data_IF_955587441913
#
_entry.id   IF_955587441913
#
_cell.length_a   1.000
_cell.length_b   1.000
_cell.length_c   1.000
_cell.angle_alpha   90.00
_cell.angle_beta   90.00
_cell.angle_gamma   90.00
#
_symmetry.space_group_name_H-M   'P 1'
#
loop_
_entity.id
_entity.type
_entity.pdbx_description
1 polymer ?
#
# COMPACT_ATOMS: atom_id res chain seq x y z
N UNK A 1 10.42 -14.64 -3.59
CA UNK A 1 10.95 -13.20 -3.09
C UNK A 1 11.33 -12.07 -3.97
N UNK A 2 11.16 -11.32 -4.19
CA UNK A 2 11.54 -10.48 -5.66
C UNK A 2 12.23 -9.48 -5.23
N UNK A 3 13.46 -9.84 -4.13
CA UNK A 3 14.89 -8.67 -4.03
C UNK A 3 16.05 -9.67 -4.26
N UNK A 4 16.28 -10.37 -5.21
CA UNK A 4 17.15 -11.33 -5.94
C UNK A 4 18.55 -11.31 -5.73
N UNK A 5 19.05 -9.58 -5.28
CA UNK A 5 19.95 -8.98 -4.82
C UNK A 5 20.39 -9.50 -3.73
N UNK A 6 19.10 -9.53 -2.80
CA UNK A 6 19.57 -9.82 -1.20
C UNK A 6 20.12 -11.07 -1.10
N UNK A 7 19.59 -12.28 -1.51
CA UNK A 7 19.74 -13.37 -1.96
C UNK A 7 21.68 -13.77 -2.62
N UNK A 8 21.65 -12.89 -3.58
CA UNK A 8 22.65 -13.06 -4.38
C UNK A 8 24.54 -12.27 -3.57
N UNK A 9 24.08 -11.62 -2.76
CA UNK A 9 24.97 -10.61 -1.83
C UNK A 9 25.40 -11.36 -0.53
N UNK A 10 24.31 -12.17 -0.05
CA UNK A 10 24.12 -12.50 1.46
C UNK A 10 25.32 -14.27 0.69
N UNK A 11 24.93 -14.98 -0.59
CA UNK A 11 25.24 -15.68 -0.97
C UNK A 11 26.99 -15.54 -1.47
N UNK A 12 27.12 -14.35 -1.92
CA UNK A 12 28.75 -14.11 -2.75
C UNK A 12 29.42 -13.89 -0.93
N UNK A 13 28.91 -13.39 0.14
CA UNK A 13 29.40 -13.08 1.28
C UNK A 13 29.55 -14.70 1.87
N UNK A 14 29.06 -15.98 1.39
CA UNK A 14 29.38 -17.42 1.73
C UNK A 14 30.35 -17.88 0.82
N UNK A 15 30.85 -16.77 -0.20
CA UNK A 15 31.99 -17.49 -1.44
C UNK A 15 31.07 -18.22 -2.45
N UNK A 16 29.90 -18.03 -2.29
CA UNK A 16 29.20 -18.51 -3.72
C UNK A 16 28.73 -17.89 -4.49
N UNK A 17 29.02 -18.13 -5.77
CA UNK A 17 28.50 -17.07 -6.78
C UNK A 17 27.63 -18.42 -8.02
N UNK A 18 26.64 -17.67 -8.34
CA UNK A 18 26.00 -18.38 -9.23
C UNK A 18 24.12 -17.71 -9.73
N UNK A 19 23.06 -18.50 -10.31
CA UNK A 19 22.15 -18.31 -10.26
C UNK A 19 21.14 -18.97 -9.45
N UNK A 20 20.31 -17.88 -8.63
CA UNK A 20 19.54 -18.42 -7.44
C UNK A 20 18.00 -17.96 -7.80
N UNK A 21 17.66 -18.09 -9.16
CA UNK A 21 16.29 -17.79 -9.61
C UNK A 21 15.71 -18.82 -9.16
N UNK A 22 16.13 -20.12 -9.51
CA UNK A 22 15.42 -21.23 -8.69
C UNK A 22 15.47 -22.01 -7.76
N UNK A 23 15.68 -21.22 -6.84
CA UNK A 23 15.27 -21.80 -5.04
C UNK A 23 14.38 -21.14 -4.97
N UNK A 24 12.97 -22.47 -3.99
CA UNK A 24 11.66 -22.00 -3.40
C UNK A 24 11.76 -21.13 -2.11
N UNK A 25 10.86 -20.68 -2.20
CA UNK A 25 10.27 -19.71 -1.45
C UNK A 25 10.92 -19.89 0.58
N UNK A 26 10.97 -20.87 1.11
CA UNK A 26 11.68 -21.55 2.11
C UNK A 26 12.92 -21.66 2.21
N UNK A 27 13.56 -21.82 1.16
CA UNK A 27 14.65 -21.33 0.87
C UNK A 27 15.38 -20.07 0.73
N UNK A 28 14.69 -19.70 0.19
CA UNK A 28 14.59 -17.90 -0.15
C UNK A 28 14.79 -17.16 1.46
N UNK A 29 13.89 -17.55 2.55
CA UNK A 29 13.51 -17.17 3.48
C UNK A 29 14.74 -17.52 4.44
N UNK A 30 15.10 -18.90 4.47
CA UNK A 30 16.38 -19.19 5.71
C UNK A 30 17.58 -18.65 5.22
N UNK A 31 18.17 -18.35 3.82
CA UNK A 31 18.86 -17.04 3.34
C UNK A 31 19.04 -16.18 3.72
N UNK A 32 17.94 -15.64 3.77
CA UNK A 32 17.85 -14.13 4.59
C UNK A 32 18.15 -14.38 6.27
N UNK A 33 17.36 -15.26 6.94
CA UNK A 33 17.32 -14.97 8.60
C UNK A 33 18.76 -15.70 8.85
N UNK A 34 19.67 -16.11 7.46
CA UNK A 34 21.39 -16.68 8.08
C UNK A 34 21.87 -15.38 8.58
N UNK A 35 21.79 -14.13 7.30
CA UNK A 35 22.26 -13.02 7.62
C UNK A 35 21.15 -11.38 8.10
N UNK A 36 20.46 -11.34 9.09
CA UNK A 36 19.80 -10.64 9.13
C UNK A 36 20.22 -8.95 9.23
N UNK A 37 21.72 -9.06 9.62
CA UNK A 37 22.16 -7.91 9.61
C UNK A 37 22.70 -7.07 8.26
N UNK A 38 22.80 -8.06 6.91
CA UNK A 38 22.70 -7.43 5.56
C UNK A 38 21.52 -7.06 4.98
N UNK A 39 20.82 -7.92 5.36
CA UNK A 39 19.14 -7.68 5.01
C UNK A 39 18.96 -6.26 5.26
N UNK A 40 19.28 -5.83 6.63
CA UNK A 40 18.59 -4.60 7.29
C UNK A 40 19.27 -3.75 6.45
N UNK A 41 20.54 -3.62 6.27
CA UNK A 41 21.75 -2.93 5.76
C UNK A 41 21.08 -2.25 4.03
N UNK A 42 20.64 -3.83 3.31
CA UNK A 42 20.31 -3.33 2.13
C UNK A 42 19.11 -2.84 2.25
N UNK A 43 17.71 -2.92 2.83
CA UNK A 43 16.78 -2.21 3.14
C UNK A 43 16.66 -1.18 3.59
N UNK A 44 17.48 -0.76 4.60
CA UNK A 44 18.24 0.96 4.81
C UNK A 44 18.57 1.59 3.52
N UNK A 45 19.55 1.05 2.46
CA UNK A 45 19.89 1.44 1.76
C UNK A 45 18.64 1.94 0.53
N UNK A 46 17.96 1.12 0.29
CA UNK A 46 16.61 1.26 -0.13
C UNK A 46 15.20 2.17 0.20
N UNK A 47 15.19 2.15 1.65
CA UNK A 47 14.87 3.73 1.96
C UNK A 47 15.58 4.81 1.91
N UNK A 48 16.86 4.99 1.84
CA UNK A 48 17.36 6.31 1.16
C UNK A 48 17.26 6.47 0.16
N UNK A 49 17.47 5.44 -0.91
CA UNK A 49 16.62 5.74 -2.18
C UNK A 49 15.73 6.07 -2.24
N UNK A 50 13.98 5.57 -1.78
CA UNK A 50 13.17 6.00 -1.64
C UNK A 50 13.18 7.46 -1.47
N UNK A 51 13.72 7.85 -0.13
CA UNK A 51 13.99 9.16 0.02
C UNK A 51 14.66 9.79 -0.74
N UNK A 52 15.70 10.11 -1.37
CA UNK A 52 16.53 10.99 -2.02
C UNK A 52 15.83 10.78 -3.43
N UNK A 53 15.66 9.27 -4.17
CA UNK A 53 15.61 9.57 -5.46
C UNK A 53 13.81 10.10 -6.14
N UNK A 54 12.99 9.55 -5.22
CA UNK A 54 11.50 10.30 -5.54
C UNK A 54 11.24 11.20 -4.35
N UNK A 55 11.25 10.76 -2.82
CA UNK A 55 10.37 11.84 -2.19
C UNK A 55 10.68 13.34 -2.15
N UNK A 56 12.63 13.02 -1.57
CA UNK A 56 12.23 14.68 -1.84
C UNK A 56 13.53 14.83 -3.26
N UNK A 57 13.58 14.17 -4.03
CA UNK A 57 14.10 14.82 -5.15
C UNK A 57 14.08 15.75 -5.56
N UNK A 58 15.03 16.57 -6.43
CA UNK A 58 15.27 18.31 -7.11
C UNK A 58 13.77 18.37 -7.67
N UNK A 59 13.20 16.95 -8.00
CA UNK A 59 12.19 16.99 -9.48
C UNK A 59 10.85 17.06 -8.89
N UNK A 60 10.88 17.26 -7.34
CA UNK A 60 9.47 17.36 -6.72
C UNK A 60 8.37 16.42 -7.67
N UNK A 61 8.56 15.39 -7.83
CA UNK A 61 7.07 14.50 -8.16
C UNK A 61 6.07 13.80 -7.87
N UNK A 62 6.38 14.27 -6.47
CA UNK A 62 4.66 14.63 -5.74
C UNK A 62 4.51 16.01 -5.06
N UNK A 63 5.34 16.94 -5.24
CA UNK A 63 4.93 18.32 -5.34
C UNK A 63 6.43 18.74 -3.88
N UNK A 64 6.33 20.29 -3.62
CA UNK A 64 7.84 20.24 -2.80
C UNK A 64 6.96 19.37 -1.45
N UNK A 65 8.41 19.36 -0.51
CA UNK A 65 8.08 18.31 0.77
C UNK A 65 7.64 19.43 1.80
N UNK A 66 7.09 19.57 2.56
CA UNK A 66 7.40 20.60 3.69
C UNK A 66 7.97 20.05 5.06
N UNK A 67 7.23 19.00 5.20
CA UNK A 67 7.68 17.80 6.40
C UNK A 67 7.13 16.32 5.98
N UNK A 68 8.19 15.44 6.48
CA UNK A 68 7.99 13.98 6.48
C UNK A 68 8.29 13.21 8.16
N UNK A 69 7.52 11.76 8.32
CA UNK A 69 7.83 11.34 9.15
C UNK A 69 7.52 9.44 8.81
N UNK A 70 8.76 9.31 9.02
CA UNK A 70 8.10 7.75 8.55
C UNK A 70 8.95 7.27 10.03
N UNK A 71 8.45 5.84 10.36
CA UNK A 71 8.96 4.51 11.33
C UNK A 71 9.06 3.06 10.54
N UNK A 72 10.26 2.64 10.72
CA UNK A 72 10.66 1.19 10.57
C UNK A 72 9.64 0.42 11.46
N UNK A 73 9.10 -0.66 11.00
CA UNK A 73 8.26 -1.61 11.57
C UNK A 73 9.01 -2.83 11.28
N UNK A 74 8.54 -3.79 12.43
CA UNK A 74 9.00 -5.21 12.41
C UNK A 74 7.71 -6.19 12.25
N UNK A 75 7.25 -6.72 11.56
CA UNK A 75 6.00 -7.31 11.87
C UNK A 75 6.67 -8.73 12.23
N UNK A 76 5.85 -10.08 12.95
CA UNK A 76 5.84 -10.96 13.61
C UNK A 76 6.24 -11.77 12.12
N UNK A 77 6.42 -11.48 10.95
CA UNK A 77 6.68 -12.10 9.49
C UNK A 77 8.30 -11.90 9.27
N UNK A 78 8.98 -11.22 9.96
CA UNK A 78 10.50 -10.99 9.50
C UNK A 78 10.57 -9.82 8.65
N UNK A 79 10.29 -9.47 7.89
CA UNK A 79 9.94 -8.41 6.88
C UNK A 79 9.80 -7.24 7.77
N UNK A 80 10.97 -6.35 7.40
CA UNK A 80 10.82 -4.54 7.71
C UNK A 80 9.72 -3.94 6.62
N UNK A 81 8.93 -2.95 7.56
CA UNK A 81 8.51 -2.06 6.10
C UNK A 81 8.32 -0.67 7.28
N UNK A 82 7.85 -0.23 5.86
CA UNK A 82 8.57 1.72 6.39
C UNK A 82 6.49 2.09 6.31
N UNK A 83 6.18 2.68 7.62
CA UNK A 83 4.72 3.45 7.70
C UNK A 83 5.24 4.72 7.63
N UNK A 84 4.57 5.50 6.75
CA UNK A 84 5.23 7.09 5.87
C UNK A 84 4.30 8.06 6.05
N UNK A 85 4.78 9.10 6.67
CA UNK A 85 3.30 10.79 6.09
C UNK A 85 4.46 11.30 5.59
N UNK A 86 3.76 12.10 4.30
CA UNK A 86 5.01 13.50 3.82
C UNK A 86 3.56 14.33 3.54
N UNK A 87 3.80 15.30 3.96
CA UNK A 87 3.34 16.54 4.05
C UNK A 87 3.69 17.17 2.54
N UNK A 88 2.83 18.02 2.23
CA UNK A 88 3.04 18.74 0.99
C UNK A 88 2.85 19.73 0.83
N UNK A 89 3.37 20.38 0.53
CA UNK A 89 3.18 21.93 0.22
C UNK A 89 1.94 22.44 -0.52
N UNK A 90 0.83 23.39 0.03
CA UNK A 90 0.03 23.85 -0.51
C UNK A 90 -1.16 22.79 -0.86
N UNK A 91 -0.73 21.57 -0.55
CA UNK A 91 -1.75 20.59 -0.51
C UNK A 91 -3.15 20.89 -0.41
N UNK A 92 -4.27 20.61 -1.08
CA UNK A 92 -5.86 20.92 -0.94
C UNK A 92 -6.13 20.75 0.50
N UNK A 93 -7.22 20.94 1.68
CA UNK A 93 -7.51 20.69 2.79
C UNK A 93 -8.79 20.16 2.01
N UNK A 94 -9.53 19.60 3.12
CA UNK A 94 -10.50 19.08 3.20
C UNK A 94 -11.30 19.98 4.41
N UNK A 95 -12.56 20.97 3.57
CA UNK A 95 -13.05 21.63 4.48
C UNK A 95 -14.52 20.79 4.47
N UNK A 96 -14.99 20.69 3.65
CA UNK A 96 -16.70 19.62 3.20
C UNK A 96 -15.99 18.99 2.48
N UNK A 97 -16.38 17.51 3.24
CA UNK A 97 -16.15 15.98 2.59
C UNK A 97 -16.84 16.07 0.84
N UNK A 98 -18.48 16.85 1.04
CA UNK A 98 -19.51 16.67 0.06
C UNK A 98 -19.07 17.47 -1.20
N UNK A 99 -18.23 18.54 -1.12
CA UNK A 99 -17.72 19.52 -1.76
C UNK A 99 -16.37 19.98 -2.05
N UNK A 100 -15.87 18.99 -2.41
CA UNK A 100 -14.10 19.24 -2.54
C UNK A 100 -13.02 18.78 -3.72
N UNK A 101 -13.74 19.31 -5.08
CA UNK A 101 -13.47 19.24 -6.17
C UNK A 101 -11.64 18.93 -6.23
N UNK A 102 -11.05 19.94 -5.71
CA UNK A 102 -9.78 20.43 -5.47
C UNK A 102 -9.15 19.34 -4.96
N UNK A 103 -9.39 18.62 -3.64
CA UNK A 103 -9.39 17.43 -3.33
C UNK A 103 -9.20 16.75 -4.25
N UNK A 104 -9.98 15.92 -4.62
CA UNK A 104 -10.54 14.90 -5.91
C UNK A 104 -9.03 14.74 -6.80
N UNK A 105 -9.18 15.86 -7.19
CA UNK A 105 -8.37 16.51 -8.30
C UNK A 105 -6.65 15.89 -8.06
N UNK A 106 -6.44 16.31 -6.80
CA UNK A 106 -4.96 16.49 -6.16
C UNK A 106 -5.23 14.78 -6.01
N UNK A 107 -5.95 14.22 -5.13
CA UNK A 107 -5.85 12.40 -5.39
C UNK A 107 -5.47 11.91 -6.18
N UNK A 108 -6.41 12.05 -7.06
CA UNK A 108 -6.33 11.02 -8.66
C UNK A 108 -4.81 11.65 -9.42
N UNK A 109 -4.22 12.62 -9.32
CA UNK A 109 -3.01 13.08 -9.72
C UNK A 109 -2.15 12.25 -9.36
N UNK A 110 -2.07 11.64 -8.35
CA UNK A 110 -0.74 10.74 -7.61
C UNK A 110 -1.23 9.21 -7.01
N UNK A 111 -2.55 9.29 -6.74
CA UNK A 111 -3.09 8.28 -6.76
C UNK A 111 -4.15 7.43 -7.69
N UNK A 112 -3.96 6.58 -8.15
CA UNK A 112 -4.78 5.63 -9.02
C UNK A 112 -4.45 3.78 -8.60
N UNK A 113 -6.24 3.55 -9.11
CA UNK A 113 -6.35 1.91 -8.98
C UNK A 113 -6.52 0.93 -10.01
N UNK A 114 -6.21 1.72 -11.21
CA UNK A 114 -6.56 1.58 -12.39
C UNK A 114 -5.69 0.86 -13.28
N UNK A 115 -5.85 -0.34 -14.00
CA UNK A 115 -4.96 -1.36 -14.06
C UNK A 115 -4.29 -0.29 -15.31
N UNK A 116 -3.13 -0.07 -15.75
CA UNK A 116 -2.07 0.31 -16.77
C UNK A 116 -3.18 -0.62 -17.86
N UNK A 117 -3.23 0.18 -19.31
CA UNK A 117 -3.06 -0.49 -20.06
C UNK A 117 -1.40 -1.33 -20.72
N UNK A 118 -2.09 -2.42 -21.01
CA UNK A 118 -0.82 -3.25 -21.52
C UNK A 118 0.04 -3.22 -22.84
N UNK A 119 -0.50 -2.33 -23.57
CA UNK A 119 -0.21 -2.33 -25.04
C UNK A 119 0.36 -0.83 -24.43
N UNK A 120 -0.06 0.49 -24.03
CA UNK A 120 0.47 1.34 -23.62
C UNK A 120 1.56 1.34 -22.86
N UNK A 121 2.26 0.86 -22.18
CA UNK A 121 3.05 -0.03 -20.92
C UNK A 121 2.93 -0.80 -20.26
N UNK A 122 3.28 -1.95 -20.78
CA UNK A 122 3.41 -3.48 -20.73
C UNK A 122 4.27 -3.24 -19.20
N UNK A 123 5.34 -2.80 -19.15
CA UNK A 123 5.94 -2.79 -17.65
C UNK A 123 5.31 -2.74 -16.59
N UNK A 124 4.47 -1.57 -16.52
CA UNK A 124 3.68 -0.92 -15.71
C UNK A 124 2.88 -1.82 -15.17
N UNK A 125 2.16 -2.28 -16.18
CA UNK A 125 0.53 -3.44 -16.29
C UNK A 125 1.69 -4.44 -15.79
N UNK A 126 2.64 -5.25 -16.15
CA UNK A 126 3.14 -6.17 -15.69
C UNK A 126 3.67 -6.06 -13.83
N UNK A 127 4.22 -4.80 -13.53
CA UNK A 127 4.34 -4.61 -12.21
C UNK A 127 3.04 -4.31 -11.32
N UNK A 128 2.19 -3.58 -11.93
CA UNK A 128 1.19 -3.42 -11.04
C UNK A 128 0.59 -4.83 -11.04
N UNK A 129 0.23 -5.46 -12.07
CA UNK A 129 -0.59 -6.51 -12.12
C UNK A 129 -0.37 -7.77 -10.84
N UNK A 130 1.60 -7.30 -10.82
CA UNK A 130 2.24 -8.56 -9.87
C UNK A 130 2.09 -8.26 -8.31
N UNK A 131 2.12 -6.56 -8.45
CA UNK A 131 1.94 -6.24 -7.07
C UNK A 131 0.59 -5.80 -6.09
N UNK A 132 -0.28 -5.01 -6.78
CA UNK A 132 -1.09 -4.11 -6.81
C UNK A 132 -2.75 -4.78 -6.35
N UNK A 133 -2.71 -6.59 -6.92
CA UNK A 133 -3.51 -7.39 -7.08
C UNK A 133 -3.81 -8.09 -5.84
N UNK A 134 -5.23 -7.93 -5.27
CA UNK A 134 -5.42 -9.11 -4.08
C UNK A 134 -5.57 -10.67 -5.27
N UNK A 135 -4.88 -11.36 -4.51
CA UNK A 135 -4.88 -13.11 -5.02
C UNK A 135 -6.41 -13.58 -5.01
N UNK A 136 -6.43 -13.90 -6.14
CA UNK A 136 -7.75 -14.97 -6.21
C UNK A 136 -7.34 -16.23 -5.82
N UNK A 137 -6.14 -16.32 -5.49
CA UNK A 137 -5.66 -17.89 -4.72
C UNK A 137 -6.06 -17.49 -2.91
N UNK A 138 -6.19 -16.09 -2.58
CA UNK A 138 -6.66 -15.91 -0.96
C UNK A 138 -5.53 -16.51 -0.15
N UNK A 139 -4.48 -15.59 0.33
CA UNK A 139 -3.19 -16.25 1.22
C UNK A 139 -4.52 -17.01 2.88
N UNK A 140 -3.28 -17.67 3.18
CA UNK A 140 -3.97 -17.99 4.60
C UNK A 140 -4.77 -16.92 5.84
N UNK A 141 -4.12 -15.86 6.12
CA UNK A 141 -4.31 -14.32 5.93
C UNK A 141 -5.56 -13.55 5.97
N UNK A 142 -5.64 -14.01 4.73
CA UNK A 142 -7.07 -13.92 3.76
C UNK A 142 -7.83 -14.27 4.10
N UNK A 143 -8.01 -15.93 4.47
CA UNK A 143 -9.06 -16.43 4.66
C UNK A 143 -9.37 -16.52 6.55
N UNK A 144 -8.78 -15.69 6.94
CA UNK A 144 -9.07 -15.58 8.23
C UNK A 144 -10.19 -15.44 9.19
N UNK A 145 -10.78 -16.05 9.51
CA UNK A 145 -12.68 -16.56 9.89
C UNK A 145 -13.01 -17.55 8.58
N UNK A 146 -14.55 -17.39 9.10
CA UNK A 146 -15.64 -18.61 8.88
C UNK A 146 -16.04 -17.45 7.07
N UNK A 147 -15.14 -16.99 6.27
CA UNK A 147 -15.51 -15.80 4.80
C UNK A 147 -14.21 -16.59 4.11
N UNK A 148 -14.55 -15.96 2.49
CA UNK A 148 -13.87 -16.46 1.31
C UNK A 148 -12.87 -15.38 1.33
N UNK A 149 -13.06 -14.53 1.80
CA UNK A 149 -11.86 -13.25 1.65
C UNK A 149 -12.22 -12.14 3.38
N UNK A 150 -11.74 -11.99 4.38
CA UNK A 150 -11.55 -11.26 5.62
C UNK A 150 -11.71 -9.38 5.17
N UNK A 151 -11.02 -9.43 4.32
CA UNK A 151 -11.18 -7.82 3.48
C UNK A 151 -12.15 -7.53 2.31
N UNK A 152 -13.09 -8.37 2.05
CA UNK A 152 -14.26 -8.69 0.77
C UNK A 152 -14.04 -8.23 -0.62
N UNK A 153 -13.03 -8.90 -0.97
CA UNK A 153 -12.82 -8.59 -2.49
C UNK A 153 -13.24 -9.79 -2.80
N UNK A 154 -13.91 -9.71 -4.12
CA UNK A 154 -13.47 -8.69 -5.01
C UNK A 154 -14.32 -7.83 -4.39
N UNK A 155 -14.10 -6.08 -4.70
CA UNK A 155 -14.66 -5.30 -4.67
C UNK A 155 -15.31 -4.79 -5.85
N UNK A 156 -16.76 -3.91 -5.90
CA UNK A 156 -17.11 -3.51 -7.06
C UNK A 156 -16.17 -2.16 -7.30
N UNK A 157 -16.03 -2.00 -8.81
CA UNK A 157 -15.33 -0.41 -9.16
C UNK A 157 -16.31 0.43 -9.25
N UNK A 158 -15.16 1.45 -8.87
CA UNK A 158 -15.77 2.93 -8.31
C UNK A 158 -14.95 3.64 -9.80
N UNK A 159 -16.09 4.18 -10.65
CA UNK A 159 -15.74 4.97 -11.53
C UNK A 159 -15.32 6.15 -11.30
N UNK A 160 -15.23 6.91 -9.82
CA UNK A 160 -14.59 8.38 -9.28
C UNK A 160 -13.81 8.28 -8.03
N UNK A 161 -13.25 9.08 -7.87
CA UNK A 161 -12.79 9.12 -6.51
C UNK A 161 -14.05 9.86 -5.34
N UNK A 162 -14.26 9.42 -4.12
CA UNK A 162 -14.93 9.95 -3.97
C UNK A 162 -14.79 10.05 -2.35
N UNK A 163 -14.77 11.25 -1.30
CA UNK A 163 -14.19 11.52 0.13
C UNK A 163 -15.66 11.11 0.94
N UNK A 164 -15.24 9.56 1.39
CA UNK A 164 -16.25 9.46 2.43
C UNK A 164 -16.14 10.09 3.58
N UNK A 165 -17.94 10.55 3.80
CA UNK A 165 -17.81 11.49 5.12
C UNK A 165 -17.49 11.21 6.40
N UNK A 166 -16.28 10.88 7.16
CA UNK A 166 -16.94 10.43 8.13
C UNK A 166 -18.00 10.70 8.85
N UNK A 167 -18.58 9.75 9.74
CA UNK A 167 -19.35 10.21 10.69
C UNK A 167 -18.57 10.15 12.19
N UNK A 168 -17.52 10.60 11.87
CA UNK A 168 -16.26 10.98 13.41
C UNK A 168 -17.04 11.87 14.10
N UNK A 169 -17.22 11.49 15.59
CA UNK A 169 -17.61 12.63 16.24
C UNK A 169 -16.19 12.85 16.77
N UNK A 170 -15.82 13.35 17.59
CA UNK A 170 -14.49 13.88 18.42
C UNK A 170 -14.90 13.78 19.86
N UNK A 171 -16.36 13.78 20.06
CA UNK A 171 -17.04 13.62 21.27
C UNK A 171 -17.21 11.93 21.59
N UNK A 172 -17.20 11.01 20.53
CA UNK A 172 -17.90 9.87 20.32
C UNK A 172 -16.54 8.89 20.93
N UNK A 173 -16.98 7.86 21.75
CA UNK A 173 -15.73 6.87 22.09
C UNK A 173 -15.51 5.93 21.11
N UNK A 174 -14.41 5.19 20.78
CA UNK A 174 -13.59 4.81 20.11
C UNK A 174 -14.59 3.53 19.03
N UNK A 175 -15.21 3.07 19.92
CA UNK A 175 -16.20 2.14 19.89
C UNK A 175 -17.52 2.06 18.94
N UNK A 176 -17.53 3.26 19.02
CA UNK A 176 -19.04 4.17 18.80
C UNK A 176 -18.31 4.31 17.04
N UNK A 177 -17.50 5.01 16.73
CA UNK A 177 -16.62 5.39 15.75
C UNK A 177 -16.61 4.16 14.86
N UNK A 178 -15.71 3.14 15.35
CA UNK A 178 -15.54 2.07 14.46
C UNK A 178 -17.10 1.18 14.38
N UNK A 179 -18.27 0.97 15.07
CA UNK A 179 -19.51 0.78 14.64
C UNK A 179 -20.17 1.35 12.87
N UNK A 180 -19.74 2.98 13.00
CA UNK A 180 -20.65 3.90 12.59
C UNK A 180 -19.84 3.27 10.92
N UNK A 181 -18.36 3.48 10.93
CA UNK A 181 -17.62 3.10 10.08
C UNK A 181 -17.63 1.89 9.52
N UNK A 182 -17.97 0.65 9.67
CA UNK A 182 -18.81 -0.48 9.15
C UNK A 182 -19.78 0.23 8.23
N UNK A 183 -20.50 0.52 9.15
CA UNK A 183 -22.26 0.76 8.33
C UNK A 183 -21.75 1.98 7.30
N UNK A 184 -21.13 2.83 7.23
CA UNK A 184 -20.39 3.13 5.99
C UNK A 184 -19.30 2.74 5.31
N UNK A 185 -19.11 1.16 5.51
CA UNK A 185 -18.85 0.27 4.27
C UNK A 185 -19.94 0.18 3.59
N UNK A 186 -20.69 -0.60 4.06
CA UNK A 186 -22.41 -1.21 3.64
C UNK A 186 -22.67 -0.06 3.09
N UNK A 187 -23.09 1.24 2.95
CA UNK A 187 -23.58 2.12 2.27
C UNK A 187 -22.67 2.66 0.96
N UNK A 188 -21.36 2.51 0.67
CA UNK A 188 -20.36 2.56 -0.40
C UNK A 188 -20.45 1.07 -0.68
N UNK A 189 -20.59 -0.57 -0.50
CA UNK A 189 -21.16 -1.34 -0.84
C UNK A 189 -22.08 -1.18 -2.24
N UNK A 190 -23.80 -0.71 -1.29
CA UNK A 190 -24.81 -0.34 -2.17
C UNK A 190 -24.87 0.83 -3.61
N UNK A 191 -24.10 2.05 -3.49
CA UNK A 191 -24.14 2.77 -4.40
C UNK A 191 -23.32 2.51 -5.74
N UNK A 192 -22.59 1.14 -5.59
CA UNK A 192 -21.96 0.61 -7.22
C UNK A 192 -22.99 -0.84 -7.67
N UNK A 193 -24.10 -0.79 -7.30
CA UNK A 193 -24.83 -1.50 -8.14
C UNK A 193 -25.20 -0.82 -9.64
N UNK A 194 -25.25 0.20 -9.78
CA UNK A 194 -25.80 1.12 -10.52
C UNK A 194 -25.37 1.28 -11.95
N UNK A 195 -23.26 0.40 -12.12
CA UNK A 195 -22.79 0.45 -12.88
C UNK A 195 -22.09 -0.65 -13.51
N UNK A 196 -21.52 -0.62 -14.58
CA UNK A 196 -20.86 -1.96 -15.18
C UNK A 196 -20.23 -2.79 -14.80
N UNK A 197 -19.83 -3.75 -15.13
CA UNK A 197 -18.75 -4.28 -14.16
C UNK A 197 -17.08 -4.23 -14.87
N UNK A 198 -16.39 -3.26 -14.17
CA UNK A 198 -14.87 -3.82 -14.73
C UNK A 198 -13.92 -4.15 -13.35
N UNK A 199 -13.36 -4.68 -13.48
CA UNK A 199 -12.52 -5.43 -12.50
C UNK A 199 -11.28 -4.32 -11.84
N UNK A 200 -11.68 -3.28 -11.44
CA UNK A 200 -10.21 -2.40 -10.77
C UNK A 200 -10.74 -2.22 -8.93
N UNK A 201 -9.34 -2.48 -8.57
CA UNK A 201 -9.30 -2.59 -7.48
C UNK A 201 -9.63 -1.10 -6.90
N UNK A 202 -10.33 -1.30 -5.37
CA UNK A 202 -10.37 0.19 -4.87
C UNK A 202 -9.77 0.23 -3.55
N UNK A 203 -8.70 1.29 -3.44
CA UNK A 203 -7.60 1.63 -2.51
C UNK A 203 -9.22 2.37 -1.57
N UNK A 204 -9.33 1.59 -0.30
CA UNK A 204 -9.61 2.23 1.11
C UNK A 204 -8.05 2.61 2.34
N UNK A 205 -8.36 4.05 2.25
CA UNK A 205 -7.38 4.41 3.34
C UNK A 205 -7.86 4.96 4.16
N UNK A 206 -7.74 4.30 5.07
CA UNK A 206 -8.17 4.78 6.69
C UNK A 206 -7.08 5.31 7.32
N UNK A 207 -7.00 7.13 7.23
CA UNK A 207 -6.24 7.72 8.12
C UNK A 207 -6.88 7.45 9.75
N UNK A 208 -5.93 6.31 10.38
CA UNK A 208 -6.43 6.03 11.76
C UNK A 208 -5.04 6.68 12.57
N UNK A 209 -5.16 7.81 12.99
CA UNK A 209 -4.83 8.67 13.95
C UNK A 209 -4.71 7.96 15.42
N UNK A 210 -3.94 6.38 15.41
CA UNK A 210 -4.35 6.03 16.69
C UNK A 210 -3.16 6.42 17.70
N UNK A 211 -3.31 7.67 18.47
CA UNK A 211 -2.56 7.96 19.26
C UNK A 211 -2.25 6.60 20.09
N UNK A 212 -1.22 6.26 20.55
CA UNK A 212 -0.90 5.00 21.35
C UNK A 212 0.53 5.65 22.05
N UNK A 213 -0.16 6.17 23.35
CA UNK A 213 1.09 6.36 24.65
C UNK A 213 1.73 4.54 24.99
#
# INVERSE_FOLDING_TARGET
MRWPEFIAVIKAQQGKEGDFSGLDWNEKCDILRSNPVTVMRMFEKRVDALMTDLILSPAQSIGPVEDYLFRVEFQARGSPHIHMVVWIEDAPGVQDPKDCPDVIQFIDRYITCQMPDEKADPELHKIVSEVQVHSRNHSKTCRKGNVLCRFGFPRLPMEKTIIASAPWNDDEDDGQNKKCGEKAKDLLLICCERGTPTWTSSLYSTSSVGSCT
#
